data_IF_433917502983
#
_entry.id   IF_433917502983
#
_cell.length_a   1.000
_cell.length_b   1.000
_cell.length_c   1.000
_cell.angle_alpha   90.00
_cell.angle_beta   90.00
_cell.angle_gamma   90.00
#
_symmetry.space_group_name_H-M   'P 1'
#
loop_
_entity.id
_entity.type
_entity.pdbx_description
1 polymer ?
#
# COMPACT_ATOMS: atom_id res chain seq x y z
N UNK A 1 19.31 -2.85 9.90
CA UNK A 1 18.28 -2.58 11.49
C UNK A 1 18.55 -4.04 12.37
N UNK A 2 18.08 -3.81 13.14
CA UNK A 2 18.17 -5.00 14.38
C UNK A 2 16.64 -5.39 14.09
N UNK A 3 15.87 -4.72 13.71
CA UNK A 3 14.05 -4.64 13.61
C UNK A 3 13.33 -4.02 12.09
N UNK A 4 12.82 -4.82 12.05
CA UNK A 4 12.00 -4.19 10.84
C UNK A 4 10.74 -4.53 10.90
N UNK A 5 10.13 -2.90 10.56
CA UNK A 5 8.58 -3.13 10.43
C UNK A 5 7.98 -3.81 9.34
N UNK A 6 7.58 -5.04 10.19
CA UNK A 6 6.20 -5.53 8.77
C UNK A 6 4.96 -5.59 9.36
N UNK A 7 3.65 -5.41 8.32
CA UNK A 7 2.33 -5.82 8.47
C UNK A 7 2.12 -7.07 7.86
N UNK A 8 1.62 -7.45 9.04
CA UNK A 8 1.53 -9.41 8.55
C UNK A 8 0.17 -8.95 7.44
N UNK A 9 0.36 -9.83 6.69
CA UNK A 9 -0.92 -9.82 5.36
C UNK A 9 -2.23 -10.58 6.04
N UNK A 10 -2.22 -11.72 7.03
CA UNK A 10 -2.83 -12.72 7.90
C UNK A 10 -3.57 -12.12 8.75
N UNK A 11 -2.56 -11.33 9.73
CA UNK A 11 -3.75 -10.82 10.61
C UNK A 11 -3.94 -9.42 10.66
N UNK A 12 -3.69 -8.77 9.43
CA UNK A 12 -3.83 -7.47 8.83
C UNK A 12 -5.88 -7.17 9.33
N UNK A 13 -5.90 -6.07 10.37
CA UNK A 13 -7.33 -5.68 10.34
C UNK A 13 -7.95 -4.16 10.50
N UNK A 14 -9.18 -4.20 9.64
CA UNK A 14 -9.25 -2.50 9.38
C UNK A 14 -9.85 -2.45 10.63
N UNK A 15 -9.44 -1.57 11.37
CA UNK A 15 -10.29 -0.15 12.59
C UNK A 15 -11.61 -0.56 12.20
N UNK A 16 -12.52 -0.46 13.11
CA UNK A 16 -14.10 0.02 13.34
C UNK A 16 -14.67 1.45 12.30
N UNK A 17 -13.92 2.30 13.09
CA UNK A 17 -13.97 3.40 12.51
C UNK A 17 -13.42 3.83 10.86
N UNK A 18 -12.25 3.34 10.80
CA UNK A 18 -11.72 3.63 9.25
C UNK A 18 -13.02 2.39 8.31
N UNK A 19 -13.35 1.57 8.75
CA UNK A 19 -14.55 0.85 7.93
C UNK A 19 -15.82 1.55 7.45
N UNK A 20 -16.33 2.32 8.93
CA UNK A 20 -17.71 3.23 8.59
C UNK A 20 -16.67 4.47 7.99
N UNK A 21 -16.01 5.01 7.94
CA UNK A 21 -15.45 5.89 7.22
C UNK A 21 -15.38 5.52 6.03
N UNK A 22 -14.76 4.74 5.23
CA UNK A 22 -14.52 3.96 3.72
C UNK A 22 -16.19 3.82 3.35
N UNK A 23 -17.20 3.88 3.72
CA UNK A 23 -18.50 3.92 3.91
C UNK A 23 -19.33 5.28 3.44
N UNK A 24 -18.38 5.84 3.99
CA UNK A 24 -19.50 7.21 4.28
C UNK A 24 -17.94 7.99 2.81
N UNK A 25 -17.25 8.14 2.42
CA UNK A 25 -16.39 8.67 2.06
C UNK A 25 -16.46 7.96 0.42
N UNK A 26 -17.04 9.28 -0.49
CA UNK A 26 -16.72 8.84 -2.14
C UNK A 26 -15.79 9.31 -2.85
N UNK A 27 -14.61 8.10 -2.27
CA UNK A 27 -13.43 8.16 -3.11
C UNK A 27 -13.67 6.67 -4.10
N UNK A 28 -13.02 7.17 -5.33
CA UNK A 28 -12.30 6.53 -6.34
C UNK A 28 -11.12 6.03 -5.86
N UNK A 29 -10.79 4.25 -6.15
CA UNK A 29 -9.50 4.12 -5.75
C UNK A 29 -9.23 3.40 -7.12
N UNK A 30 -7.88 3.65 -7.50
CA UNK A 30 -7.24 2.88 -8.57
C UNK A 30 -5.90 2.16 -8.49
N UNK A 31 -5.62 1.97 -9.50
CA UNK A 31 -4.12 0.80 -9.06
C UNK A 31 -3.42 1.39 -10.24
N UNK A 32 -1.98 1.74 -9.91
CA UNK A 32 -1.10 2.25 -11.48
C UNK A 32 -1.75 2.77 -12.58
N UNK A 33 -2.66 3.26 -12.25
CA UNK A 33 -2.98 4.83 -12.67
C UNK A 33 -2.07 5.90 -13.27
N UNK A 34 -1.94 6.19 -12.72
CA UNK A 34 -0.85 8.02 -11.70
C UNK A 34 0.14 7.38 -10.87
N UNK A 35 1.19 6.58 -11.09
CA UNK A 35 2.19 6.61 -10.19
C UNK A 35 3.09 7.76 -10.05
N UNK A 36 3.37 8.57 -10.77
CA UNK A 36 4.51 9.70 -10.93
C UNK A 36 3.86 10.63 -9.81
N UNK A 37 2.64 10.71 -9.97
CA UNK A 37 1.31 11.97 -9.72
C UNK A 37 1.26 11.34 -7.92
N UNK A 38 1.69 10.33 -7.34
CA UNK A 38 1.57 9.67 -6.52
C UNK A 38 2.98 10.17 -6.00
N UNK A 39 4.30 9.19 -5.99
CA UNK A 39 5.66 9.78 -6.02
C UNK A 39 6.02 11.18 -5.89
N UNK A 40 5.59 12.07 -6.00
CA UNK A 40 5.63 13.53 -6.37
C UNK A 40 5.03 13.89 -5.38
N UNK A 41 3.91 13.71 -5.13
CA UNK A 41 2.53 13.57 -3.92
C UNK A 41 3.28 13.46 -2.67
N UNK A 42 3.86 12.70 -2.19
CA UNK A 42 4.61 11.59 -1.16
C UNK A 42 6.33 12.83 -1.22
N UNK A 43 6.63 13.08 -1.87
CA UNK A 43 7.69 13.94 -1.57
C UNK A 43 7.26 15.78 -1.60
N UNK A 44 6.35 15.94 -1.47
CA UNK A 44 5.67 17.80 -1.38
C UNK A 44 5.60 17.88 0.57
N UNK A 45 6.57 18.76 -0.32
CA UNK A 45 6.65 19.09 1.76
C UNK A 45 5.72 19.98 2.63
N UNK A 46 5.19 19.78 3.20
CA UNK A 46 3.74 20.02 4.36
C UNK A 46 4.40 21.37 5.64
N UNK A 47 3.46 21.49 6.23
CA UNK A 47 3.73 21.88 7.63
C UNK A 47 4.24 21.32 8.30
N UNK A 48 3.79 19.99 8.56
CA UNK A 48 3.89 18.81 8.77
C UNK A 48 5.25 18.17 8.76
N UNK A 49 5.72 18.33 7.27
CA UNK A 49 6.67 17.39 6.84
C UNK A 49 7.84 18.39 6.00
N UNK A 50 8.57 19.23 6.65
CA UNK A 50 9.63 19.53 6.17
C UNK A 50 10.60 19.61 5.60
N UNK A 51 11.01 18.44 5.68
CA UNK A 51 12.19 17.82 4.30
C UNK A 51 11.61 16.43 3.92
N UNK A 52 12.25 16.19 3.03
CA UNK A 52 11.62 14.76 2.31
C UNK A 52 12.82 14.05 1.51
N UNK A 53 13.43 12.99 1.44
CA UNK A 53 14.52 12.40 0.60
C UNK A 53 13.97 12.09 -0.75
N UNK A 54 12.47 11.96 -0.85
CA UNK A 54 12.18 12.04 -2.35
C UNK A 54 12.78 13.51 -3.00
N UNK A 55 13.47 12.94 -4.00
CA UNK A 55 14.22 14.18 -5.25
C UNK A 55 13.76 13.29 -6.36
N UNK A 56 14.03 14.25 -7.76
CA UNK A 56 13.82 14.07 -8.94
C UNK A 56 14.62 12.87 -9.81
N UNK A 57 15.98 12.52 -9.19
CA UNK A 57 16.63 11.35 -9.10
C UNK A 57 15.38 9.93 -8.89
N UNK A 58 14.87 10.26 -7.74
CA UNK A 58 14.63 8.97 -7.33
C UNK A 58 12.71 9.23 -7.94
N UNK A 59 12.60 10.12 -7.80
CA UNK A 59 10.96 10.01 -9.41
C UNK A 59 11.49 9.11 -10.41
N UNK A 60 12.49 9.41 -11.17
CA UNK A 60 12.98 8.85 -12.43
C UNK A 60 13.39 7.39 -12.23
N UNK A 61 14.23 6.83 -11.08
CA UNK A 61 13.90 5.84 -10.97
C UNK A 61 12.97 4.91 -10.39
N UNK A 62 12.46 5.00 -10.08
CA UNK A 62 11.06 4.57 -9.22
C UNK A 62 9.78 4.23 -10.50
N UNK A 63 9.78 5.45 -10.98
CA UNK A 63 8.91 5.43 -12.37
C UNK A 63 9.53 4.58 -13.70
N UNK A 64 11.25 4.53 -13.83
CA UNK A 64 11.24 3.21 -14.16
C UNK A 64 11.18 1.68 -14.13
N UNK A 65 11.48 1.82 -12.74
CA UNK A 65 10.84 0.20 -12.06
C UNK A 65 9.09 0.02 -12.18
N UNK A 66 8.62 0.90 -11.94
CA UNK A 66 7.24 1.13 -12.47
C UNK A 66 6.79 0.51 -14.01
N UNK A 67 7.59 1.11 -15.01
CA UNK A 67 7.67 0.38 -16.54
C UNK A 67 8.22 -1.02 -16.51
N UNK A 68 8.70 -1.45 -15.58
CA UNK A 68 9.67 -2.28 -15.91
C UNK A 68 8.33 -3.19 -14.83
N UNK A 69 7.65 -3.08 -14.37
CA UNK A 69 6.80 -3.69 -13.83
C UNK A 69 7.18 -4.23 -11.93
N UNK A 70 7.88 -3.69 -12.09
CA UNK A 70 8.32 -3.92 -10.61
C UNK A 70 7.73 -2.91 -8.91
N UNK A 71 7.22 -1.65 -9.50
CA UNK A 71 6.85 -0.63 -8.58
C UNK A 71 5.50 -0.65 -8.93
N UNK A 72 4.77 -0.19 -7.69
CA UNK A 72 3.26 0.23 -7.85
C UNK A 72 2.90 1.13 -7.26
N UNK A 73 1.83 1.34 -7.36
CA UNK A 73 0.94 2.77 -6.75
C UNK A 73 -0.34 2.29 -6.52
N UNK A 74 -1.02 3.05 -5.36
CA UNK A 74 -2.60 2.69 -5.18
C UNK A 74 -3.10 4.24 -5.05
N UNK A 75 -4.02 4.86 -6.27
CA UNK A 75 -4.30 6.03 -5.89
C UNK A 75 -5.96 6.22 -4.93
N UNK A 76 -5.68 7.17 -4.33
CA UNK A 76 -7.26 8.16 -3.87
C UNK A 76 -7.59 9.30 -4.33
N UNK A 77 -9.07 9.22 -5.45
CA UNK A 77 -9.68 10.38 -5.74
C UNK A 77 -10.69 10.82 -5.31
N UNK A 78 -10.84 12.12 -5.47
CA UNK A 78 -11.99 12.61 -4.76
C UNK A 78 -13.38 12.52 -5.80
N UNK A 79 -14.39 12.80 -5.77
CA UNK A 79 -15.67 12.92 -6.42
C UNK A 79 -15.07 14.04 -7.49
N UNK A 80 -14.15 14.84 -7.61
CA UNK A 80 -14.02 16.00 -8.11
C UNK A 80 -12.46 15.20 -9.45
N UNK A 81 -12.65 14.46 -9.37
CA UNK A 81 -10.89 13.69 -10.10
C UNK A 81 -9.86 14.21 -9.04
N UNK A 82 -9.43 14.59 -7.93
CA UNK A 82 -7.99 15.00 -7.38
C UNK A 82 -7.79 14.00 -6.76
N UNK A 83 -6.68 13.63 -7.32
CA UNK A 83 -5.45 12.91 -6.26
C UNK A 83 -5.22 13.19 -4.98
N UNK A 84 -6.11 12.75 -3.64
CA UNK A 84 -5.93 13.15 -2.37
C UNK A 84 -5.67 12.17 -1.56
N UNK A 85 -4.79 10.97 -2.26
CA UNK A 85 -4.30 10.41 -1.61
C UNK A 85 -3.51 8.85 -2.10
N UNK A 86 -2.59 8.18 -1.78
CA UNK A 86 -2.15 6.70 -2.31
C UNK A 86 -0.98 6.51 -1.47
N UNK A 87 -0.20 5.50 -2.36
CA UNK A 87 1.11 5.52 -1.70
C UNK A 87 1.51 4.67 -2.71
N UNK A 88 2.78 4.11 -2.71
CA UNK A 88 3.36 3.55 -3.63
C UNK A 88 4.59 2.45 -2.91
N UNK A 89 5.45 1.19 -4.01
CA UNK A 89 5.89 0.07 -3.04
C UNK A 89 6.68 -0.37 -4.16
N UNK A 90 7.90 -1.54 -3.69
CA UNK A 90 8.13 -1.97 -4.96
C UNK A 90 8.08 -3.51 -4.61
N UNK A 91 7.60 -4.22 -5.56
CA UNK A 91 7.33 -5.95 -5.67
C UNK A 91 8.13 -6.76 -6.50
N UNK A 92 8.71 -7.47 -5.45
CA UNK A 92 9.76 -8.67 -5.80
C UNK A 92 9.51 -10.12 -5.25
N UNK A 93 9.02 -10.49 -6.08
CA UNK A 93 8.77 -11.88 -5.78
C UNK A 93 7.18 -11.88 -5.20
N UNK A 94 7.17 -12.56 -3.97
CA UNK A 94 6.10 -12.39 -2.87
C UNK A 94 5.91 -11.45 -1.89
N UNK A 95 7.04 -10.65 -2.48
CA UNK A 95 7.20 -9.24 -0.95
C UNK A 95 6.99 -8.06 -1.75
N UNK A 96 6.50 -7.29 -1.13
CA UNK A 96 5.61 -6.15 -1.11
C UNK A 96 6.57 -4.81 -0.24
N UNK A 97 7.44 -4.05 -0.80
CA UNK A 97 8.33 -2.72 0.24
C UNK A 97 7.42 -1.70 0.03
N UNK A 98 6.49 -1.40 1.07
CA UNK A 98 5.99 -0.07 0.92
C UNK A 98 6.93 0.98 1.00
N UNK A 99 7.15 2.13 0.49
CA UNK A 99 7.94 2.93 0.27
C UNK A 99 7.58 4.63 0.84
N UNK A 100 6.70 5.16 0.53
CA UNK A 100 6.03 6.00 1.14
C UNK A 100 4.07 6.16 1.00
N UNK A 101 3.39 6.91 1.41
CA UNK A 101 2.15 7.32 1.47
C UNK A 101 1.98 8.82 1.84
N UNK A 102 0.89 9.73 0.92
CA UNK A 102 0.62 10.72 1.63
C UNK A 102 -0.99 10.76 1.60
N UNK A 103 -1.54 11.90 2.44
CA UNK A 103 -2.90 12.00 2.58
C UNK A 103 -3.29 13.86 2.57
N UNK A 104 -3.90 13.85 1.75
CA UNK A 104 -5.09 15.34 1.77
C UNK A 104 -6.13 15.67 1.98
N UNK A 105 -6.57 14.59 2.41
CA UNK A 105 -8.24 14.26 2.51
C UNK A 105 -8.03 13.23 3.33
N UNK A 106 -9.24 13.38 4.82
CA UNK A 106 -9.43 12.15 5.70
C UNK A 106 -9.31 10.94 5.00
N UNK A 107 -8.56 10.40 6.14
CA UNK A 107 -8.74 8.75 6.03
C UNK A 107 -7.61 8.17 4.45
N UNK A 108 -7.55 9.28 3.08
CA UNK A 108 -7.61 8.46 2.06
C UNK A 108 -6.38 7.53 2.15
N UNK A 109 -4.76 8.30 3.09
CA UNK A 109 -3.56 7.03 2.72
C UNK A 109 -4.12 5.97 3.44
N UNK A 110 -4.40 5.67 4.74
CA UNK A 110 -5.17 4.69 5.14
C UNK A 110 -6.61 3.84 4.13
N UNK A 111 -7.29 4.17 3.54
CA UNK A 111 -8.06 3.71 2.71
C UNK A 111 -6.82 3.20 1.28
N UNK A 112 -6.30 3.68 0.66
CA UNK A 112 -4.79 3.11 0.16
C UNK A 112 -4.04 2.07 0.94
N UNK A 113 -4.05 1.49 1.87
CA UNK A 113 -3.27 0.76 2.29
C UNK A 113 -4.26 -0.38 2.64
N UNK A 114 -4.94 -0.07 3.29
CA UNK A 114 -6.74 -1.48 2.96
C UNK A 114 -6.47 -1.74 1.85
N UNK A 115 -7.02 -1.20 0.19
CA UNK A 115 -7.02 -1.76 -1.05
C UNK A 115 -5.69 -2.20 -1.51
N UNK A 116 -4.69 -1.66 -1.02
CA UNK A 116 -3.11 -2.32 -1.40
C UNK A 116 -3.20 -4.18 -0.58
N UNK A 117 -3.54 -4.00 0.48
CA UNK A 117 -3.51 -5.29 1.46
C UNK A 117 -4.17 -6.41 1.28
N UNK A 118 -5.76 -5.50 0.38
CA UNK A 118 -6.59 -6.53 -0.41
C UNK A 118 -5.87 -7.22 -1.66
N UNK A 119 -5.48 -6.38 -2.53
CA UNK A 119 -4.79 -7.04 -3.78
C UNK A 119 -3.12 -8.11 -3.18
N UNK A 120 -2.66 -7.61 -2.13
CA UNK A 120 -1.68 -8.51 -1.91
C UNK A 120 -2.08 -9.94 -1.15
N UNK A 121 -3.08 -9.91 -0.77
CA UNK A 121 -4.07 -11.08 -0.85
C UNK A 121 -4.08 -11.77 -1.27
N UNK A 122 -4.85 -11.24 -2.31
CA UNK A 122 -5.63 -12.05 -3.37
C UNK A 122 -4.82 -12.40 -4.20
N UNK A 123 -3.60 -11.54 -4.79
CA UNK A 123 -2.41 -12.14 -5.71
C UNK A 123 -1.49 -13.25 -4.48
N UNK A 124 -1.45 -13.58 -3.58
CA UNK A 124 -1.05 -14.55 -2.87
C UNK A 124 0.41 -13.66 -2.66
N UNK A 125 0.71 -12.27 -2.04
CA UNK A 125 1.72 -11.85 -1.33
C UNK A 125 1.67 -12.71 -0.02
N UNK A 126 2.88 -12.58 0.45
CA UNK A 126 3.44 -13.36 1.75
C UNK A 126 4.08 -12.59 2.71
N UNK A 127 5.03 -11.10 2.01
CA UNK A 127 5.56 -10.02 3.06
C UNK A 127 4.82 -8.83 2.89
N UNK A 128 4.13 -7.67 3.66
CA UNK A 128 4.15 -6.85 3.32
C UNK A 128 5.43 -5.64 4.30
N UNK A 129 6.33 -5.24 3.98
CA UNK A 129 7.47 -4.56 4.41
C UNK A 129 7.21 -3.05 4.63
N UNK A 130 7.31 -3.11 5.33
CA UNK A 130 7.03 -1.15 6.25
C UNK A 130 8.58 -0.35 6.67
N UNK A 131 9.01 -0.72 6.30
CA UNK A 131 10.41 -0.52 7.16
C UNK A 131 10.48 -0.34 8.43
N UNK A 132 8.96 0.58 9.12
CA UNK A 132 9.38 0.98 10.50
C UNK A 132 7.88 0.79 11.10
N UNK A 133 7.73 0.51 12.30
CA UNK A 133 6.91 0.37 13.24
C UNK A 133 6.63 1.83 13.53
N UNK A 134 5.08 2.47 12.98
CA UNK A 134 4.73 3.96 13.29
C UNK A 134 3.43 3.75 13.68
N UNK A 135 3.18 4.90 14.51
CA UNK A 135 1.97 5.12 15.42
C UNK A 135 0.46 4.86 14.65
N UNK A 136 0.73 5.75 13.02
CA UNK A 136 0.33 5.45 11.83
C UNK A 136 -0.71 3.94 11.46
N UNK A 137 1.07 2.94 11.74
CA UNK A 137 0.47 1.57 11.13
C UNK A 137 0.38 1.01 12.30
N UNK A 138 0.48 1.31 13.16
CA UNK A 138 -0.09 0.42 14.62
C UNK A 138 -1.08 0.26 14.71
N UNK A 139 -2.45 0.44 14.35
CA UNK A 139 -3.97 0.41 14.41
C UNK A 139 -4.09 -0.59 13.11
N UNK A 140 -3.18 -1.06 12.59
CA UNK A 140 -3.55 -2.54 11.99
C UNK A 140 -2.88 -3.38 12.24
N UNK A 141 -1.94 -3.34 13.45
CA UNK A 141 -1.49 -4.79 13.40
C UNK A 141 0.11 -4.86 13.03
N UNK A 142 1.30 -3.47 12.65
CA UNK A 142 2.16 -3.58 12.38
C UNK A 142 3.24 -4.06 13.47
N UNK A 143 4.03 -4.89 13.23
CA UNK A 143 5.00 -5.49 14.30
C UNK A 143 6.43 -5.35 13.75
N UNK A 144 7.01 -5.18 15.33
CA UNK A 144 8.46 -5.18 14.57
C UNK A 144 9.33 -6.44 14.74
N UNK A 145 9.65 -6.71 13.75
CA UNK A 145 10.27 -8.62 13.87
C UNK A 145 11.82 -8.09 13.74
N UNK A 146 12.71 -8.61 14.80
CA UNK A 146 14.09 -9.35 14.41
C UNK A 146 14.28 -10.03 13.49
N UNK A 147 15.69 -9.38 13.11
CA UNK A 147 16.55 -9.50 11.47
C UNK A 147 16.47 -11.12 11.21
N UNK A 148 16.56 -12.29 11.88
CA UNK A 148 16.66 -13.70 11.76
C UNK A 148 15.08 -13.37 10.97
N UNK A 149 14.14 -13.87 11.84
CA UNK A 149 12.45 -13.71 11.58
C UNK A 149 12.21 -13.09 9.87
N UNK A 150 12.75 -11.29 9.75
CA UNK A 150 12.15 -11.06 8.82
C UNK A 150 13.27 -11.38 7.51
N UNK A 151 14.95 -11.94 7.91
CA UNK A 151 15.35 -12.61 6.67
C UNK A 151 14.74 -13.73 6.24
N UNK A 152 14.02 -14.78 7.22
CA UNK A 152 13.57 -16.21 7.02
C UNK A 152 12.60 -16.01 6.33
N UNK A 153 11.50 -14.93 6.45
CA UNK A 153 9.95 -14.67 5.28
C UNK A 153 10.79 -14.08 4.51
N UNK A 154 11.56 -12.93 4.06
CA UNK A 154 12.06 -12.54 3.18
C UNK A 154 12.27 -13.48 2.14
N UNK A 155 13.09 -14.51 2.35
CA UNK A 155 13.60 -15.36 1.79
C UNK A 155 12.94 -16.32 0.73
N UNK A 156 11.69 -16.65 1.90
CA UNK A 156 10.26 -17.55 1.35
C UNK A 156 9.50 -16.76 0.29
N UNK A 157 9.65 -15.70 0.64
CA UNK A 157 8.73 -14.40 -0.71
C UNK A 157 8.96 -14.14 -1.44
N UNK A 158 11.08 -13.78 -1.75
CA UNK A 158 11.61 -14.07 -3.00
C UNK A 158 11.35 -15.14 -4.32
N UNK A 159 11.49 -16.32 -3.42
CA UNK A 159 10.99 -17.38 -3.95
C UNK A 159 9.48 -17.95 -4.46
N UNK A 160 8.45 -17.02 -3.69
CA UNK A 160 7.21 -17.05 -4.37
C UNK A 160 6.67 -16.51 -5.51
N UNK A 161 5.85 -16.92 -5.95
CA UNK A 161 5.53 -16.28 -7.75
C UNK A 161 3.52 -16.13 -7.36
N UNK A 162 3.46 -14.87 -6.76
CA UNK A 162 2.58 -14.18 -6.91
C UNK A 162 1.69 -13.96 -8.37
N UNK A 163 0.08 -14.57 -7.94
CA UNK A 163 -0.74 -14.39 -9.43
C UNK A 163 -1.08 -13.33 -10.20
N UNK A 164 -0.19 -13.85 -11.81
CA UNK A 164 -0.58 -12.42 -12.57
C UNK A 164 -1.78 -12.25 -12.72
N UNK A 165 -2.75 -12.77 -12.57
CA UNK A 165 -4.08 -12.40 -12.68
C UNK A 165 -5.00 -11.81 -11.58
N UNK A 166 -4.40 -11.85 -10.60
CA UNK A 166 -5.05 -10.62 -9.55
C UNK A 166 -3.57 -10.06 -8.77
N UNK A 167 -2.88 -9.74 -9.78
CA UNK A 167 -1.86 -8.67 -9.70
C UNK A 167 -2.24 -7.30 -9.59
N UNK A 168 -1.48 -6.29 -9.27
CA UNK A 168 -1.60 -5.05 -9.72
C UNK A 168 -2.44 -4.89 -11.26
N UNK A 169 -4.05 -5.13 -11.54
CA UNK A 169 -4.98 -4.90 -12.17
C UNK A 169 -5.09 -3.48 -12.25
N UNK A 170 -5.07 -2.70 -13.38
CA UNK A 170 -6.15 -1.20 -13.36
C UNK A 170 -7.66 -1.49 -13.21
N UNK A 171 -7.67 -1.53 -11.87
CA UNK A 171 -9.53 -1.87 -11.73
C UNK A 171 -9.17 -0.82 -10.74
N UNK A 172 -10.86 -0.12 -11.50
CA UNK A 172 -11.12 1.22 -10.80
C UNK A 172 -12.33 0.52 -9.31
N UNK A 173 -12.44 0.95 -8.80
CA UNK A 173 -13.16 0.41 -6.91
C UNK A 173 -13.69 1.47 -6.76
N UNK A 174 -15.02 1.81 -6.13
CA UNK A 174 -15.54 2.95 -5.19
C UNK A 174 -15.56 2.53 -4.11
N UNK A 175 -14.79 2.70 -3.15
CA UNK A 175 -14.40 2.75 -1.51
C UNK A 175 -15.65 2.60 -0.71
N UNK A 176 -16.91 1.80 -1.19
CA UNK A 176 -17.80 1.81 -0.12
C UNK A 176 -18.55 -0.19 -0.77
N UNK A 177 -17.55 -0.84 -2.06
CA UNK A 177 -17.88 -1.56 -2.78
C UNK A 177 -16.89 -2.89 -2.09
N UNK A 178 -16.82 -3.60 -0.72
CA UNK A 178 -16.21 -4.65 -0.24
C UNK A 178 -17.12 -6.00 -1.43
N UNK A 179 -16.38 -6.58 -2.17
CA UNK A 179 -16.77 -7.52 -3.12
C UNK A 179 -17.21 -8.44 -1.87
N UNK A 180 -18.51 -8.71 -2.02
CA UNK A 180 -19.00 -10.30 -1.07
C UNK A 180 -18.98 -10.83 -2.01
N UNK A 181 -17.39 -11.83 -2.15
CA UNK A 181 -17.77 -13.10 -2.54
C UNK A 181 -16.70 -13.71 -1.45
N UNK A 182 -17.86 -14.65 -1.07
CA UNK A 182 -17.82 -15.68 -0.31
C UNK A 182 -17.22 -15.67 0.84
N UNK A 183 -17.50 -15.82 2.33
CA UNK A 183 -17.97 -16.83 3.22
C UNK A 183 -18.85 -17.68 3.05
N UNK A 184 -18.54 -18.60 2.91
CA UNK A 184 -19.62 -19.87 3.28
C UNK A 184 -19.39 -19.87 4.56
N UNK A 185 -20.50 -20.12 4.94
CA UNK A 185 -21.23 -20.58 6.58
C UNK A 185 -20.91 -21.95 6.36
N UNK A 186 -19.53 -22.39 7.23
CA UNK A 186 -20.33 -23.74 7.82
C UNK A 186 -20.02 -24.05 9.44
#
# INVERSE_FOLDING_TARGET
PEERGVLPLDTFNVPRGLARAMKKHDYVVTIDTAFEGVIRACGTLTKERKETWINEQLVQLYTALFHAGHAHSIEVWSTKNELVGGLYGVSLGGAFFGESMFSRAPDASKIALVHLVEVLRGAGYILLDTQYVNEHLKQFGVEAWSKRRYMTKLEKALSASPNPSTRFSTASVRSGVASSSSVKRI
#
